data_IF_170545864965
#
_entry.id   IF_170545864965
#
_cell.length_a   1.000
_cell.length_b   1.000
_cell.length_c   1.000
_cell.angle_alpha   90.00
_cell.angle_beta   90.00
_cell.angle_gamma   90.00
#
_symmetry.space_group_name_H-M   'P 1'
#
loop_
_entity.id
_entity.type
_entity.pdbx_description
1 polymer ?
#
# COMPACT_ATOMS: atom_id res chain seq x y z
N UNK A 1 -4.27 5.81 -13.58
CA UNK A 1 -3.16 6.06 -12.95
C UNK A 1 -2.28 5.58 -12.03
N UNK A 2 -1.50 5.93 -11.02
CA UNK A 2 -0.48 4.82 -10.04
C UNK A 2 0.11 6.40 -9.33
N UNK A 3 0.61 5.68 -7.84
CA UNK A 3 0.94 6.65 -7.10
C UNK A 3 1.90 6.32 -6.77
N UNK A 4 3.55 6.42 -7.02
CA UNK A 4 4.56 6.17 -6.18
C UNK A 4 5.29 7.15 -5.22
N UNK A 5 5.43 6.86 -4.27
CA UNK A 5 6.36 7.69 -3.30
C UNK A 5 4.96 7.99 -1.68
N UNK A 6 4.00 7.64 -2.55
CA UNK A 6 3.10 8.33 -1.23
C UNK A 6 2.38 7.38 0.00
N UNK A 7 3.77 7.39 0.94
CA UNK A 7 4.13 6.81 2.16
C UNK A 7 5.28 7.63 2.70
N UNK A 8 4.64 7.56 4.18
CA UNK A 8 5.39 7.75 5.19
C UNK A 8 6.60 6.83 6.01
N UNK A 9 7.66 6.53 5.20
CA UNK A 9 8.55 5.15 5.78
C UNK A 9 8.94 5.68 7.66
N UNK A 10 8.96 4.66 8.48
CA UNK A 10 10.29 4.98 9.45
C UNK A 10 11.53 4.82 8.56
N UNK A 11 11.92 5.58 7.66
CA UNK A 11 13.27 5.24 6.56
C UNK A 11 13.61 5.95 5.57
N UNK A 12 14.07 5.34 4.91
CA UNK A 12 14.27 6.24 3.20
C UNK A 12 13.56 6.27 1.94
N UNK A 13 12.91 6.91 1.64
CA UNK A 13 11.69 6.82 0.59
C UNK A 13 12.26 6.20 -0.58
N UNK A 14 13.34 6.39 -1.16
CA UNK A 14 14.07 6.22 -2.33
C UNK A 14 14.09 4.83 -2.77
N UNK A 15 14.49 3.64 -1.96
CA UNK A 15 14.14 2.59 -2.31
C UNK A 15 12.70 1.86 -2.49
N UNK A 16 11.98 2.70 -1.30
CA UNK A 16 10.34 1.56 -1.52
C UNK A 16 9.83 2.64 -2.84
N UNK A 17 10.11 4.04 -3.39
CA UNK A 17 9.59 4.67 -4.21
C UNK A 17 10.32 3.61 -5.68
N UNK A 18 10.97 3.25 -5.69
CA UNK A 18 11.88 2.64 -6.50
C UNK A 18 11.18 0.97 -6.70
N UNK A 19 11.21 0.06 -5.57
CA UNK A 19 10.67 -1.33 -5.95
C UNK A 19 8.91 -0.56 -6.48
N UNK A 20 8.23 0.25 -5.74
CA UNK A 20 7.10 0.72 -6.53
C UNK A 20 6.86 1.20 -7.61
N UNK A 21 8.07 1.66 -8.45
CA UNK A 21 7.98 2.03 -9.46
C UNK A 21 8.20 0.54 -10.66
N UNK A 22 8.89 -0.15 -9.97
CA UNK A 22 9.30 -1.51 -10.80
C UNK A 22 7.75 -2.83 -10.64
N UNK A 23 7.47 -2.28 -9.16
CA UNK A 23 5.69 -3.39 -9.69
C UNK A 23 4.93 -2.68 -10.22
N UNK A 24 4.41 -1.58 -10.59
CA UNK A 24 3.36 -0.49 -11.72
C UNK A 24 4.52 -1.10 -13.08
N UNK A 25 5.55 -1.07 -13.46
CA UNK A 25 6.07 -1.48 -14.58
C UNK A 25 5.51 -2.71 -15.11
N UNK A 26 6.03 -3.82 -13.93
CA UNK A 26 5.04 -5.37 -14.36
C UNK A 26 4.13 -5.41 -14.42
N UNK A 27 2.91 -4.46 -14.02
CA UNK A 27 1.28 -4.45 -13.94
C UNK A 27 1.35 -3.65 -15.28
N UNK A 28 1.86 -3.05 -16.01
CA UNK A 28 1.49 -1.72 -17.37
C UNK A 28 2.17 -3.32 -18.18
N UNK A 29 3.31 -3.84 -18.55
CA UNK A 29 3.61 -4.57 -19.30
C UNK A 29 2.75 -6.35 -19.17
N UNK A 30 2.16 -6.33 -17.87
CA UNK A 30 1.13 -7.52 -18.26
C UNK A 30 2.21 -8.59 -17.55
N UNK A 31 2.75 -8.30 -16.68
CA UNK A 31 3.52 -9.68 -15.99
C UNK A 31 3.30 -9.36 -14.67
N UNK A 32 2.52 -8.58 -14.11
CA UNK A 32 1.56 -8.86 -12.60
C UNK A 32 -0.04 -8.32 -12.77
N UNK A 33 -0.80 -9.27 -11.89
CA UNK A 33 -2.16 -9.03 -12.16
C UNK A 33 -2.55 -8.30 -10.46
N UNK A 34 -3.22 -7.43 -10.64
CA UNK A 34 -3.97 -6.83 -9.25
C UNK A 34 -5.07 -7.93 -8.78
N UNK A 35 -4.73 -8.06 -7.29
CA UNK A 35 -5.52 -9.00 -6.76
C UNK A 35 -7.20 -8.53 -6.57
N UNK A 36 -8.14 -9.41 -6.65
CA UNK A 36 -9.65 -9.57 -6.79
C UNK A 36 -10.11 -8.40 -5.45
N UNK A 37 -9.02 -8.92 -4.01
CA UNK A 37 -9.97 -8.19 -3.11
C UNK A 37 -9.25 -7.15 -2.67
N UNK A 38 -9.21 -6.01 -3.42
CA UNK A 38 -8.18 -5.21 -2.97
C UNK A 38 -8.61 -3.91 -2.08
N UNK A 39 -10.19 -4.00 -2.07
CA UNK A 39 -11.14 -3.02 -1.12
C UNK A 39 -10.73 -3.39 0.20
N UNK A 40 -10.78 -4.68 0.75
CA UNK A 40 -10.98 -5.69 1.89
C UNK A 40 -9.13 -5.49 2.22
N UNK A 41 -8.50 -5.61 1.20
CA UNK A 41 -6.76 -5.05 1.55
C UNK A 41 -6.82 -3.61 1.80
N UNK A 42 -7.22 -3.03 1.29
CA UNK A 42 -7.04 -1.63 1.86
C UNK A 42 -7.80 -1.54 3.00
N UNK A 43 -8.88 -1.69 3.38
CA UNK A 43 -9.13 -1.74 4.88
C UNK A 43 -8.41 -2.48 6.36
N UNK A 44 -7.65 -3.81 5.51
CA UNK A 44 -6.90 -4.33 6.40
C UNK A 44 -5.47 -3.24 6.73
N UNK A 45 -5.38 -2.50 6.15
CA UNK A 45 -3.86 -1.89 5.96
C UNK A 45 -4.22 -0.85 6.91
N UNK A 46 -5.32 -0.28 6.62
CA UNK A 46 -6.16 1.32 6.99
C UNK A 46 -5.83 0.88 8.49
N UNK A 47 -6.69 -0.82 9.02
CA UNK A 47 -6.75 -0.73 10.60
C UNK A 47 -5.73 -1.01 10.78
N UNK A 48 -4.52 -1.61 10.17
CA UNK A 48 -3.39 -2.41 10.66
C UNK A 48 -2.54 -0.80 10.99
N UNK A 49 -2.58 0.07 10.25
CA UNK A 49 -1.80 1.56 10.10
C UNK A 49 -2.39 2.23 11.69
N UNK A 50 -4.12 2.16 12.21
CA UNK A 50 -4.74 2.62 13.04
C UNK A 50 -4.28 2.11 14.48
N UNK A 51 -3.97 0.93 14.45
CA UNK A 51 -3.50 -0.07 15.32
C UNK A 51 -1.94 0.15 15.91
N UNK A 52 -1.26 0.41 15.10
CA UNK A 52 0.65 0.58 15.33
C UNK A 52 0.74 1.61 15.56
N UNK A 53 0.41 2.73 14.78
CA UNK A 53 0.55 4.08 14.88
C UNK A 53 -0.48 4.93 15.52
N UNK A 54 0.40 6.58 16.16
CA UNK A 54 -0.29 7.18 17.01
C UNK A 54 -0.95 8.10 16.05
N UNK A 55 -2.70 7.91 16.48
CA UNK A 55 -3.52 8.49 15.56
C UNK A 55 -3.95 10.23 15.64
N UNK A 56 -2.34 10.71 14.77
CA UNK A 56 -2.86 12.07 14.17
C UNK A 56 -2.83 12.44 12.50
N UNK A 57 -2.99 13.05 11.84
CA UNK A 57 -3.00 13.47 10.74
C UNK A 57 -1.89 12.89 9.26
N UNK A 58 -0.49 13.07 10.44
CA UNK A 58 0.64 12.69 9.90
C UNK A 58 0.71 11.31 9.66
N UNK A 59 0.40 10.41 10.56
CA UNK A 59 0.58 9.62 10.48
C UNK A 59 -0.40 7.89 9.80
N UNK A 60 -1.08 8.88 8.53
CA UNK A 60 -2.11 8.38 7.73
C UNK A 60 -1.48 7.41 6.86
N UNK A 61 -0.51 7.68 6.32
CA UNK A 61 0.40 6.73 5.66
C UNK A 61 1.80 6.39 6.36
N UNK A 62 1.94 6.34 7.56
CA UNK A 62 3.30 5.39 7.83
C UNK A 62 3.12 4.07 7.77
N UNK A 63 4.17 3.91 7.58
CA UNK A 63 4.83 2.22 7.56
C UNK A 63 6.49 2.37 7.95
N UNK A 64 6.42 0.93 8.09
CA UNK A 64 7.59 -0.01 8.57
C UNK A 64 8.37 0.05 7.34
N UNK A 65 9.65 0.40 7.47
CA UNK A 65 10.17 0.55 6.17
C UNK A 65 10.50 -0.91 5.85
N UNK A 66 10.71 -1.89 6.98
CA UNK A 66 11.72 -2.96 6.34
C UNK A 66 10.33 -4.43 6.07
N UNK A 67 9.43 -4.11 6.93
CA UNK A 67 8.14 -4.55 6.00
C UNK A 67 7.78 -4.54 5.19
N UNK A 68 7.69 -3.21 4.73
CA UNK A 68 6.56 -2.61 3.19
C UNK A 68 7.76 -3.26 2.28
N UNK A 69 9.18 -2.66 2.34
CA UNK A 69 10.16 -2.85 1.28
C UNK A 69 9.69 -4.58 1.12
N UNK A 70 10.01 -5.64 2.05
CA UNK A 70 10.04 -6.94 2.28
C UNK A 70 9.11 -7.33 1.23
N UNK A 71 7.78 -6.53 1.46
CA UNK A 71 6.51 -7.14 0.92
C UNK A 71 6.29 -6.63 -0.76
N UNK A 72 6.82 -5.86 -0.80
CA UNK A 72 6.68 -5.15 -2.13
C UNK A 72 7.91 -6.03 -2.81
N UNK A 73 8.99 -6.42 -2.16
CA UNK A 73 9.70 -7.40 -3.29
C UNK A 73 8.59 -8.71 -3.55
N UNK A 74 8.21 -9.41 -1.98
CA UNK A 74 7.22 -10.45 -2.71
C UNK A 74 6.19 -9.99 -3.89
N UNK A 75 5.23 -9.35 -4.02
CA UNK A 75 4.73 -8.93 -4.79
C UNK A 75 5.22 -8.38 -6.99
N UNK A 76 6.71 -8.06 -6.38
CA UNK A 76 7.67 -7.65 -7.66
C UNK A 76 8.23 -9.47 -7.74
N UNK A 77 8.35 -9.98 -7.04
CA UNK A 77 9.30 -11.39 -7.60
C UNK A 77 8.18 -12.47 -7.93
N UNK A 78 6.78 -12.14 -8.16
CA UNK A 78 5.96 -12.71 -8.58
C UNK A 78 5.02 -13.45 -7.48
N UNK A 79 5.19 -13.51 -6.11
CA UNK A 79 4.40 -13.93 -5.15
C UNK A 79 2.78 -13.05 -5.25
N UNK A 80 2.13 -13.15 -6.16
CA UNK A 80 1.15 -13.23 -5.68
C UNK A 80 0.74 -14.17 -4.88
N UNK A 81 -0.59 -13.87 -4.11
CA UNK A 81 -0.83 -14.39 -2.98
C UNK A 81 -1.96 -15.13 -3.37
N UNK A 82 -1.41 -16.55 -4.25
CA UNK A 82 -2.61 -17.58 -4.24
C UNK A 82 -2.22 -18.36 -2.72
N UNK A 83 -3.34 -18.04 -2.03
CA UNK A 83 -4.15 -18.40 -0.72
C UNK A 83 -2.78 -18.65 0.07
N UNK A 84 -1.75 -17.65 0.28
CA UNK A 84 -0.84 -17.95 1.36
C UNK A 84 -1.96 -17.98 2.75
N UNK A 85 -1.41 -18.67 3.77
CA UNK A 85 -1.65 -18.73 5.00
C UNK A 85 -1.93 -17.63 5.54
N UNK A 86 -2.91 -17.56 6.42
CA UNK A 86 -3.19 -16.06 7.34
C UNK A 86 -2.17 -15.29 8.62
N UNK A 87 -1.44 -15.88 7.20
CA UNK A 87 -0.04 -15.35 8.74
C UNK A 87 1.51 -14.73 8.13
N UNK A 88 1.09 -13.85 6.79
CA UNK A 88 2.02 -12.78 6.05
C UNK A 88 1.70 -11.95 5.63
N UNK A 89 1.47 -10.79 6.54
CA UNK A 89 0.69 -9.83 6.43
C UNK A 89 1.41 -8.52 5.79
N UNK A 90 0.37 -8.25 4.55
CA UNK A 90 0.57 -6.75 3.87
C UNK A 90 1.63 -6.30 3.12
N UNK A 91 1.39 -6.48 1.71
CA UNK A 91 1.45 -4.97 0.95
C UNK A 91 0.28 -5.36 -0.06
N UNK A 92 -0.64 -4.16 -0.45
CA UNK A 92 -0.84 -3.69 -1.41
C UNK A 92 -2.40 -3.47 -1.19
N UNK A 93 -2.49 -1.60 -1.11
CA UNK A 93 -2.16 -0.66 -2.32
C UNK A 93 -2.04 0.88 -1.65
N UNK A 94 -0.87 1.32 -1.56
CA UNK A 94 -0.48 2.71 -1.06
C UNK A 94 -1.29 3.75 -2.85
N UNK A 95 -1.29 2.64 -3.65
CA UNK A 95 -1.47 3.46 -5.03
C UNK A 95 -3.06 3.49 -5.56
N UNK A 96 -3.96 2.81 -4.37
CA UNK A 96 -5.21 3.21 -4.65
C UNK A 96 -6.52 3.46 -2.93
N UNK A 97 -5.40 2.95 -1.90
CA UNK A 97 -5.18 4.27 -0.72
C UNK A 97 -5.84 5.78 -0.54
N UNK A 98 -4.21 6.01 -1.01
CA UNK A 98 -4.31 7.57 -1.49
C UNK A 98 -5.36 8.03 -2.09
N UNK A 99 -6.08 7.32 -3.38
CA UNK A 99 -7.01 7.99 -3.94
C UNK A 99 -8.25 7.85 -2.60
N UNK A 100 -8.22 7.11 -2.60
CA UNK A 100 -9.44 7.17 -1.51
C UNK A 100 -9.90 7.55 0.03
N UNK A 101 -8.36 8.05 0.41
CA UNK A 101 -8.42 8.65 1.56
C UNK A 101 -8.53 10.76 1.16
N UNK A 102 -7.97 10.59 -0.43
CA UNK A 102 -8.45 12.29 -0.83
C UNK A 102 -9.48 11.98 -1.55
N UNK A 103 -10.41 11.30 -1.82
CA UNK A 103 -11.85 10.96 -2.26
C UNK A 103 -12.74 11.60 -0.82
N UNK A 104 -12.11 10.98 0.28
CA UNK A 104 -12.86 11.49 1.33
C UNK A 104 -12.85 12.64 2.14
N UNK A 105 -11.40 13.18 1.94
CA UNK A 105 -11.37 14.69 2.31
C UNK A 105 -12.01 15.17 1.65
N UNK A 106 -12.08 15.16 0.14
CA UNK A 106 -12.88 16.51 -0.75
C UNK A 106 -14.07 16.25 -0.57
N UNK A 107 -14.83 15.59 0.09
CA UNK A 107 -16.12 15.54 0.68
C UNK A 107 -16.56 16.49 1.78
N UNK A 108 -17.86 17.04 1.01
CA UNK A 108 -18.05 18.84 1.64
C UNK A 108 -18.80 17.71 3.22
N UNK A 109 -18.48 18.24 4.04
CA UNK A 109 -19.34 17.97 5.15
C UNK A 109 -20.89 18.70 4.95
N UNK A 110 -22.17 17.57 4.96
CA UNK A 110 -23.12 17.54 4.15
C UNK A 110 -23.60 18.56 5.95
N UNK A 111 -24.36 19.92 5.74
CA UNK A 111 -24.73 20.49 6.69
C UNK A 111 -25.87 19.34 7.47
#
# INVERSE_FOLDING_TARGET
MYFIGLVQPQGCIWPLADTQSELVAKYIIGEYELPVNLTERIQQEVDYINRTFVNESRHKVEVSYHEYLGALRREVDGGAPAKAPIANKYVLPMALAGAYVAYRALRPRGK
#
